data_IF_223862734367
#
_entry.id   IF_223862734367
#
_cell.length_a   1.000
_cell.length_b   1.000
_cell.length_c   1.000
_cell.angle_alpha   90.00
_cell.angle_beta   90.00
_cell.angle_gamma   90.00
#
_symmetry.space_group_name_H-M   'P 1'
#
loop_
_entity.id
_entity.type
_entity.pdbx_description
1 polymer ?
#
# COMPACT_ATOMS: atom_id res chain seq x y z
N UNK A 1 5.59 -32.24 16.98
CA UNK A 1 5.01 -31.24 15.67
C UNK A 1 4.09 -30.49 16.76
N UNK A 2 4.01 -29.63 17.25
CA UNK A 2 3.14 -29.32 18.06
C UNK A 2 2.18 -28.16 17.67
N UNK A 3 1.33 -27.96 16.97
CA UNK A 3 0.00 -26.89 16.36
C UNK A 3 0.35 -25.91 17.76
N UNK A 4 1.06 -24.41 17.15
CA UNK A 4 1.51 -23.91 17.77
C UNK A 4 0.48 -22.34 17.73
N UNK A 5 -1.20 -22.63 17.24
CA UNK A 5 -1.86 -21.76 17.02
C UNK A 5 -3.28 -21.55 17.94
N UNK A 6 -2.71 -20.69 19.16
CA UNK A 6 -4.36 -20.26 19.35
C UNK A 6 -5.25 -20.21 19.08
N UNK A 7 -6.74 -20.60 19.20
CA UNK A 7 -8.42 -20.51 18.54
C UNK A 7 -8.19 -18.77 18.25
N UNK A 8 -8.69 -18.18 17.11
CA UNK A 8 -8.99 -16.84 17.32
C UNK A 8 -10.02 -16.09 18.33
N UNK A 9 -9.48 -15.28 18.29
CA UNK A 9 -10.28 -14.48 19.19
C UNK A 9 -11.37 -13.99 18.82
N UNK A 10 -11.98 -14.14 19.85
CA UNK A 10 -14.10 -14.07 19.85
C UNK A 10 -13.86 -12.27 18.83
N UNK A 11 -15.06 -11.68 18.20
CA UNK A 11 -15.47 -10.83 18.10
C UNK A 11 -15.92 -9.74 19.19
N UNK A 12 -15.26 -8.70 20.30
CA UNK A 12 -15.18 -8.10 20.63
C UNK A 12 -14.03 -7.22 21.41
N UNK A 13 -12.84 -7.10 20.61
CA UNK A 13 -11.61 -6.22 20.99
C UNK A 13 -11.87 -4.82 20.55
N UNK A 14 -12.67 -4.22 21.28
CA UNK A 14 -12.20 -2.59 21.33
C UNK A 14 -10.94 -1.92 20.75
N UNK A 15 -10.92 -1.51 19.86
CA UNK A 15 -9.51 -1.03 19.60
C UNK A 15 -9.57 0.28 19.21
N UNK A 16 -8.72 1.35 19.29
CA UNK A 16 -8.22 2.79 19.11
C UNK A 16 -8.56 2.88 18.35
N UNK A 17 -9.17 4.55 17.44
CA UNK A 17 -8.46 5.00 16.10
C UNK A 17 -7.93 6.06 16.85
N UNK A 18 -6.89 6.73 15.76
CA UNK A 18 -6.53 7.85 16.07
C UNK A 18 -6.76 8.66 14.35
N UNK A 19 -7.02 10.14 15.18
CA UNK A 19 -7.13 10.99 14.14
C UNK A 19 -6.36 12.62 14.16
N UNK A 20 -5.60 12.38 12.84
CA UNK A 20 -4.25 13.87 12.67
C UNK A 20 -5.69 14.68 11.99
N UNK A 21 -5.47 15.92 12.03
CA UNK A 21 -6.09 16.80 11.82
C UNK A 21 -5.06 17.91 11.13
N UNK A 22 -4.59 18.18 9.65
CA UNK A 22 -3.66 19.79 9.47
C UNK A 22 -4.35 21.07 9.24
N UNK A 23 -3.96 22.00 8.70
CA UNK A 23 -4.09 23.30 8.69
C UNK A 23 -5.46 23.34 7.52
N UNK A 24 -5.58 22.59 6.79
CA UNK A 24 -6.15 22.57 5.63
C UNK A 24 -7.23 21.62 5.83
N UNK A 25 -7.74 21.48 7.00
CA UNK A 25 -9.08 20.53 7.29
C UNK A 25 -9.04 19.00 6.33
N UNK A 26 -8.07 18.78 6.46
CA UNK A 26 -7.40 17.15 6.19
C UNK A 26 -7.47 16.26 7.45
N UNK A 27 -7.95 15.57 7.06
CA UNK A 27 -8.20 14.60 8.79
C UNK A 27 -8.07 12.73 7.56
N UNK A 28 -6.95 12.38 9.06
CA UNK A 28 -6.35 11.43 8.46
C UNK A 28 -6.80 9.99 9.81
N UNK A 29 -7.67 9.16 9.51
CA UNK A 29 -7.57 8.16 10.82
C UNK A 29 -6.65 6.91 10.90
N UNK A 30 -5.93 6.53 11.72
CA UNK A 30 -5.55 5.14 11.63
C UNK A 30 -6.09 4.73 13.09
N UNK A 31 -6.28 3.46 12.50
CA UNK A 31 -6.06 2.24 13.58
C UNK A 31 -5.26 1.78 14.23
N UNK A 32 -5.06 1.22 15.27
CA UNK A 32 -4.52 -0.27 16.50
C UNK A 32 -4.59 -1.01 15.93
N UNK A 33 -5.59 -1.56 15.29
CA UNK A 33 -5.38 -2.84 14.38
C UNK A 33 -4.62 -3.07 13.38
N UNK A 34 -3.35 -3.59 13.47
CA UNK A 34 -3.01 -4.02 11.83
C UNK A 34 -1.81 -2.69 11.68
N UNK A 35 -2.26 -1.54 12.91
CA UNK A 35 -1.53 0.01 12.00
C UNK A 35 -2.19 0.19 10.64
N UNK A 36 -3.43 0.23 10.38
CA UNK A 36 -3.81 0.43 9.25
C UNK A 36 -4.06 1.91 9.00
N UNK A 37 -4.43 2.23 7.48
CA UNK A 37 -4.65 3.79 7.26
C UNK A 37 -6.33 3.63 6.96
N UNK A 38 -7.46 4.27 7.77
CA UNK A 38 -8.91 3.40 7.73
C UNK A 38 -9.90 4.73 7.21
N UNK A 39 -9.12 6.18 7.31
CA UNK A 39 -9.97 7.11 6.38
C UNK A 39 -9.14 8.06 6.05
N UNK A 40 -9.14 9.09 5.23
CA UNK A 40 -8.56 9.99 4.44
C UNK A 40 -9.10 11.18 3.94
N UNK A 41 -9.95 12.17 4.84
CA UNK A 41 -11.34 13.06 3.97
C UNK A 41 -10.30 14.28 3.81
N UNK A 42 -10.45 14.65 2.23
CA UNK A 42 -9.83 15.79 1.91
C UNK A 42 -11.05 16.71 0.88
N UNK A 43 -10.14 18.33 0.27
CA UNK A 43 -11.20 18.70 -0.68
C UNK A 43 -11.26 18.02 -1.77
N UNK A 44 -11.89 18.41 -2.76
CA UNK A 44 -11.97 18.20 -3.93
C UNK A 44 -11.48 19.43 -4.59
N UNK A 45 -11.72 20.43 -6.04
CA UNK A 45 -11.45 21.61 -6.71
C UNK A 45 -12.49 22.19 -6.23
N UNK A 46 -13.71 22.46 -5.99
CA UNK A 46 -14.85 22.83 -5.41
C UNK A 46 -15.03 23.02 -3.77
N UNK A 47 -13.85 22.21 -3.22
CA UNK A 47 -13.91 22.40 -1.63
C UNK A 47 -15.06 21.63 -1.11
N UNK A 48 -15.23 20.21 -1.53
CA UNK A 48 -15.91 19.23 -1.22
C UNK A 48 -15.14 18.77 -0.44
N UNK A 49 -15.11 18.33 0.50
CA UNK A 49 -14.87 17.02 1.46
C UNK A 49 -15.21 15.82 1.82
N UNK A 50 -14.38 14.95 0.94
CA UNK A 50 -14.99 13.54 0.93
C UNK A 50 -13.90 12.70 1.59
N UNK A 51 -14.00 11.22 1.68
CA UNK A 51 -12.87 9.98 2.53
C UNK A 51 -12.71 9.65 0.73
N UNK A 52 -11.27 9.84 0.64
CA UNK A 52 -10.52 8.42 -0.44
C UNK A 52 -9.71 7.76 -0.08
N UNK A 53 -10.53 7.29 1.08
CA UNK A 53 -9.81 5.90 1.39
C UNK A 53 -11.63 5.09 1.85
N UNK A 54 -11.46 3.75 1.17
CA UNK A 54 -12.25 3.09 1.62
C UNK A 54 -11.87 2.19 3.05
N UNK A 55 -12.81 2.29 3.27
CA UNK A 55 -12.50 1.24 5.14
C UNK A 55 -12.96 -0.22 4.65
N UNK A 56 -11.75 -0.38 3.51
CA UNK A 56 -11.90 -2.02 3.65
C UNK A 56 -12.08 -2.82 4.36
N UNK A 57 -12.43 -4.45 4.60
CA UNK A 57 -12.48 -5.31 5.71
C UNK A 57 -10.92 -4.94 6.37
N UNK A 58 -10.54 -5.15 7.36
CA UNK A 58 -9.63 -5.18 8.29
C UNK A 58 -8.64 -6.05 7.61
N UNK A 59 -7.08 -5.14 7.01
CA UNK A 59 -5.95 -5.45 6.27
C UNK A 59 -5.57 -6.73 6.49
N UNK A 60 -6.06 -8.10 5.46
CA UNK A 60 -5.68 -9.45 5.67
C UNK A 60 -4.09 -9.22 5.26
N UNK A 61 -3.30 -9.11 6.31
CA UNK A 61 -1.74 -9.67 6.06
C UNK A 61 -1.97 -10.93 6.06
N UNK A 62 -1.30 -11.63 5.20
CA UNK A 62 -0.68 -12.89 5.51
C UNK A 62 -0.11 -13.37 6.35
N UNK A 63 0.39 -12.17 7.18
CA UNK A 63 0.91 -12.93 8.87
C UNK A 63 0.05 -12.35 9.85
N UNK A 64 -1.25 -13.51 9.86
CA UNK A 64 -1.73 -13.65 11.15
C UNK A 64 -3.11 -13.04 11.20
N UNK A 65 -4.54 -12.81 11.91
CA UNK A 65 -4.97 -11.77 11.96
C UNK A 65 -4.46 -10.61 12.39
N UNK A 66 -4.70 -8.93 11.76
CA UNK A 66 -3.94 -8.09 12.15
C UNK A 66 -3.81 -7.52 13.70
N UNK A 67 -1.99 -7.73 14.08
CA UNK A 67 -1.80 -7.24 15.10
C UNK A 67 -2.97 -6.16 16.05
N UNK A 68 -2.92 -6.07 17.45
CA UNK A 68 -3.06 -5.01 18.05
C UNK A 68 -1.85 -3.94 18.00
N UNK A 69 -1.88 -3.54 17.32
CA UNK A 69 -0.44 -2.79 18.20
C UNK A 69 -0.99 -1.47 19.76
N UNK A 70 0.08 -0.67 20.55
CA UNK A 70 -0.14 0.15 20.98
C UNK A 70 0.44 1.16 20.24
N UNK A 71 -0.82 1.95 20.26
CA UNK A 71 -0.73 3.59 19.90
C UNK A 71 -0.76 4.67 20.64
N UNK A 72 -0.26 5.44 20.35
CA UNK A 72 -0.65 7.27 21.41
C UNK A 72 -0.03 8.49 20.11
N UNK A 73 -0.75 9.62 20.30
CA UNK A 73 -0.40 10.56 19.56
C UNK A 73 0.77 10.85 20.22
N UNK A 74 1.95 11.65 19.15
CA UNK A 74 3.09 11.55 19.82
C UNK A 74 3.93 12.54 18.69
N UNK A 75 4.68 13.71 19.32
CA UNK A 75 5.29 14.60 18.71
C UNK A 75 4.37 15.44 16.83
N UNK A 76 3.13 15.51 17.20
CA UNK A 76 2.05 15.81 16.28
C UNK A 76 1.59 14.85 15.25
N UNK A 77 1.71 13.17 15.60
CA UNK A 77 1.63 12.30 14.69
C UNK A 77 1.39 11.09 15.84
N UNK A 78 1.46 10.10 14.95
CA UNK A 78 0.99 8.70 15.97
C UNK A 78 1.59 8.00 16.11
N UNK A 79 2.18 7.00 16.89
CA UNK A 79 3.13 6.57 17.27
C UNK A 79 2.31 5.34 17.83
N UNK A 80 2.93 4.43 16.77
CA UNK A 80 2.16 3.17 17.39
C UNK A 80 3.52 1.90 17.49
N UNK A 81 3.57 0.52 18.51
CA UNK A 81 4.55 -0.46 18.62
C UNK A 81 4.20 -1.57 18.48
N UNK A 82 4.66 -2.83 18.13
CA UNK A 82 3.83 -4.19 18.58
C UNK A 82 5.22 -4.59 18.66
N UNK A 83 5.20 -5.06 19.68
CA UNK A 83 6.10 -6.67 20.05
C UNK A 83 5.89 -7.73 19.96
N UNK A 84 6.42 -8.37 18.93
CA UNK A 84 5.93 -9.81 18.07
C UNK A 84 5.90 -10.94 19.52
N UNK A 85 4.97 -11.74 19.16
CA UNK A 85 4.94 -13.11 19.84
C UNK A 85 5.86 -13.88 20.47
N UNK A 86 6.42 -14.00 21.05
CA UNK A 86 7.80 -15.02 21.41
C UNK A 86 9.40 -14.27 21.44
N UNK A 87 8.86 -12.75 20.98
CA UNK A 87 10.15 -11.83 21.16
C UNK A 87 11.12 -12.09 19.79
N UNK A 88 10.76 -12.69 18.70
CA UNK A 88 11.05 -12.38 17.51
C UNK A 88 11.48 -11.14 16.91
N UNK A 89 10.79 -10.02 17.11
CA UNK A 89 11.63 -8.04 16.73
C UNK A 89 10.38 -7.80 17.57
N UNK A 90 10.86 -6.69 17.59
CA UNK A 90 9.62 -5.63 18.47
C UNK A 90 9.84 -4.41 16.69
N UNK A 91 8.81 -4.07 16.84
CA UNK A 91 8.22 -3.42 15.37
C UNK A 91 7.68 -1.83 16.02
N UNK A 92 8.03 -0.90 15.16
CA UNK A 92 7.25 0.39 15.38
C UNK A 92 7.51 1.01 13.98
N UNK A 93 5.78 1.69 14.10
CA UNK A 93 5.19 2.62 13.15
C UNK A 93 5.28 3.72 13.57
N UNK A 94 5.45 5.21 13.12
CA UNK A 94 4.73 6.51 13.05
C UNK A 94 4.21 7.03 11.53
N UNK A 95 2.98 7.81 11.68
CA UNK A 95 2.13 8.19 11.11
C UNK A 95 2.47 10.14 11.46
N UNK A 96 2.16 10.42 10.22
CA UNK A 96 2.73 12.01 10.53
C UNK A 96 2.11 12.72 9.32
N UNK A 97 1.20 13.98 9.78
CA UNK A 97 0.43 14.56 8.37
C UNK A 97 0.60 15.91 8.39
N UNK A 98 1.20 16.23 7.44
CA UNK A 98 1.38 17.67 7.39
C UNK A 98 0.38 18.74 6.82
N UNK A 99 0.73 19.96 6.46
CA UNK A 99 0.28 21.28 6.19
C UNK A 99 0.02 20.54 4.65
N UNK A 100 0.47 20.20 4.23
CA UNK A 100 0.72 20.22 2.42
C UNK A 100 0.22 19.16 2.18
N UNK A 101 -0.63 18.34 3.06
CA UNK A 101 -1.48 17.19 2.91
C UNK A 101 -0.32 15.68 2.39
N UNK A 102 0.74 16.17 3.32
CA UNK A 102 0.99 14.57 3.10
C UNK A 102 1.62 13.78 4.06
N UNK A 103 1.14 12.31 4.03
CA UNK A 103 1.05 11.66 5.24
C UNK A 103 2.03 10.96 5.04
N UNK A 104 3.27 10.81 5.88
CA UNK A 104 3.80 10.12 5.74
C UNK A 104 3.80 8.89 6.62
N UNK A 105 4.61 7.64 6.49
CA UNK A 105 4.44 6.35 7.09
C UNK A 105 5.67 6.14 7.30
N UNK A 106 6.24 5.99 8.02
CA UNK A 106 7.59 5.33 8.47
C UNK A 106 7.57 3.99 9.61
N UNK A 107 8.19 2.55 9.65
CA UNK A 107 8.37 1.91 10.02
C UNK A 107 9.93 1.52 10.40
N UNK A 108 10.05 0.96 12.08
CA UNK A 108 11.24 0.78 12.32
C UNK A 108 11.36 -0.82 12.87
N UNK A 109 12.12 -2.05 12.81
CA UNK A 109 12.18 -3.14 12.68
C UNK A 109 13.23 -3.47 13.62
N UNK A 110 12.98 -4.28 14.61
CA UNK A 110 14.62 -4.54 15.07
C UNK A 110 13.91 -5.71 15.30
N UNK A 111 15.21 -6.69 15.40
CA UNK A 111 15.08 -8.48 15.17
C UNK A 111 16.09 -8.97 16.10
N UNK A 112 15.24 -9.44 16.87
CA UNK A 112 15.74 -10.28 18.40
C UNK A 112 16.68 -11.95 17.57
N UNK A 113 15.76 -12.06 16.66
CA UNK A 113 15.79 -13.54 16.40
C UNK A 113 15.58 -13.38 14.51
N UNK A 114 15.58 -14.66 13.81
CA UNK A 114 16.02 -14.50 12.39
C UNK A 114 14.30 -14.27 12.13
N UNK A 115 14.08 -13.14 11.13
CA UNK A 115 12.34 -12.91 11.40
C UNK A 115 12.33 -12.44 9.96
N UNK A 116 11.54 -12.88 9.31
CA UNK A 116 11.10 -12.47 7.78
C UNK A 116 10.40 -11.11 8.11
N UNK A 117 10.81 -10.15 7.25
CA UNK A 117 10.18 -8.94 6.89
C UNK A 117 9.18 -8.48 6.30
N UNK A 118 7.65 -8.58 6.41
CA UNK A 118 7.28 -8.05 5.34
C UNK A 118 5.88 -6.82 5.65
N UNK A 119 6.29 -5.79 5.28
CA UNK A 119 5.87 -4.53 5.70
C UNK A 119 4.74 -3.97 4.57
N UNK A 120 3.54 -4.09 4.48
CA UNK A 120 2.56 -3.66 3.86
C UNK A 120 1.22 -3.00 4.10
N UNK A 121 1.03 -1.58 3.79
CA UNK A 121 -0.03 -1.04 3.61
C UNK A 121 -0.82 -1.50 2.74
N UNK A 122 -2.01 -1.65 2.50
CA UNK A 122 -3.28 -1.72 1.90
C UNK A 122 -4.20 -0.91 1.72
N UNK A 123 -4.03 0.49 1.60
CA UNK A 123 -4.79 1.47 1.86
C UNK A 123 -5.64 1.15 0.33
N UNK A 124 -6.99 1.07 0.80
CA UNK A 124 -8.10 1.13 -0.88
C UNK A 124 -8.28 2.22 -1.06
N UNK A 125 -8.11 3.37 -2.06
CA UNK A 125 -8.48 4.62 -2.55
C UNK A 125 -9.02 4.74 -3.48
N UNK A 126 -10.10 5.94 -3.16
CA UNK A 126 -10.91 6.00 -3.85
C UNK A 126 -10.85 7.69 -4.34
N UNK A 127 -9.84 8.54 -5.14
CA UNK A 127 -10.01 9.61 -5.50
C UNK A 127 -11.29 10.97 -5.61
N UNK A 128 -12.09 10.38 -6.33
CA UNK A 128 -13.73 10.50 -6.40
C UNK A 128 -14.83 10.99 -4.81
N UNK A 129 -14.23 9.94 -4.24
CA UNK A 129 -14.75 9.95 -2.85
C UNK A 129 -16.06 8.62 -2.74
N UNK A 130 -15.45 8.00 -3.82
CA UNK A 130 -16.75 6.65 -3.86
C UNK A 130 -17.75 7.00 -4.94
N UNK A 131 -18.04 7.92 -5.01
CA UNK A 131 -19.16 8.48 -6.32
C UNK A 131 -19.43 7.70 -7.59
N UNK A 132 -18.15 6.95 -7.78
CA UNK A 132 -17.71 6.76 -9.05
C UNK A 132 -16.85 5.61 -8.96
N UNK A 133 -16.81 4.29 -9.71
CA UNK A 133 -15.60 3.41 -9.48
C UNK A 133 -14.09 4.11 -10.25
N UNK A 134 -13.32 3.50 -9.88
CA UNK A 134 -11.99 4.38 -10.84
C UNK A 134 -11.51 4.15 -12.34
N UNK A 135 -11.90 4.19 -12.75
CA UNK A 135 -11.84 4.19 -14.28
C UNK A 135 -11.51 5.09 -15.10
N UNK A 136 -11.32 5.98 -14.33
CA UNK A 136 -11.17 7.79 -15.09
C UNK A 136 -10.26 7.98 -14.81
N UNK A 137 -9.58 7.49 -13.08
CA UNK A 137 -8.16 7.83 -12.71
C UNK A 137 -7.16 7.69 -13.16
N UNK A 138 -6.30 8.57 -13.87
CA UNK A 138 -5.01 8.42 -15.05
C UNK A 138 -3.59 8.35 -13.38
N UNK A 139 -3.20 6.93 -14.05
CA UNK A 139 -2.27 6.90 -12.96
C UNK A 139 -1.14 6.40 -13.99
N UNK A 140 -0.01 6.90 -13.17
CA UNK A 140 1.38 6.84 -13.84
C UNK A 140 1.94 6.27 -12.96
N UNK A 141 3.39 5.32 -13.22
CA UNK A 141 4.20 4.71 -12.24
C UNK A 141 5.48 4.70 -12.84
N UNK A 142 6.34 5.18 -12.45
CA UNK A 142 7.99 5.34 -12.60
C UNK A 142 8.59 3.86 -12.68
N UNK A 143 8.11 2.76 -13.73
CA UNK A 143 9.08 1.87 -13.75
C UNK A 143 8.83 0.89 -15.20
N UNK A 144 9.72 0.60 -15.56
CA UNK A 144 9.53 -0.07 -16.59
C UNK A 144 9.33 -1.45 -16.63
N UNK A 145 9.95 -2.35 -15.69
CA UNK A 145 9.65 -3.38 -15.51
C UNK A 145 8.12 -4.01 -14.15
N UNK A 146 7.63 -5.17 -14.44
CA UNK A 146 6.89 -5.17 -13.92
C UNK A 146 6.83 -7.13 -13.81
N UNK A 147 6.17 -7.62 -12.86
CA UNK A 147 6.45 -9.25 -12.24
C UNK A 147 4.93 -9.71 -12.44
N UNK A 148 5.09 -10.44 -13.46
CA UNK A 148 4.15 -11.48 -14.32
C UNK A 148 4.05 -12.65 -13.29
N UNK A 149 2.11 -12.74 -12.64
CA UNK A 149 2.00 -14.01 -12.20
C UNK A 149 1.16 -14.88 -12.61
N UNK A 150 1.50 -16.45 -11.95
CA UNK A 150 0.28 -17.79 -12.49
C UNK A 150 -1.03 -17.38 -12.11
N UNK A 151 -2.03 -18.25 -12.07
CA UNK A 151 -3.51 -18.82 -11.69
C UNK A 151 -3.35 -18.47 -10.47
N UNK A 152 -2.17 -19.00 -9.53
CA UNK A 152 -2.90 -18.53 -8.04
C UNK A 152 -1.89 -17.16 -7.90
N UNK A 153 -1.28 -16.55 -8.54
CA UNK A 153 -1.46 -15.12 -7.92
C UNK A 153 0.49 -15.29 -7.65
N UNK A 154 0.87 -16.47 -7.86
CA UNK A 154 2.58 -16.49 -7.71
C UNK A 154 3.41 -15.84 -8.80
N UNK A 155 5.07 -15.71 -8.30
CA UNK A 155 5.24 -14.17 -9.55
C UNK A 155 6.26 -15.77 -10.19
N UNK A 156 6.05 -15.37 -11.50
CA UNK A 156 6.51 -16.54 -12.22
C UNK A 156 7.83 -15.93 -13.39
N UNK A 157 8.04 -14.61 -13.59
CA UNK A 157 8.64 -14.13 -14.22
C UNK A 157 8.76 -12.43 -13.93
N UNK A 158 9.40 -11.60 -15.10
CA UNK A 158 9.67 -10.32 -14.86
C UNK A 158 9.73 -10.13 -16.25
N UNK A 159 8.35 -9.17 -16.99
CA UNK A 159 8.60 -8.86 -17.98
C UNK A 159 8.34 -7.29 -18.13
N UNK A 160 9.24 -6.38 -19.50
CA UNK A 160 9.04 -4.85 -19.92
C UNK A 160 7.54 -4.62 -19.67
N UNK A 161 7.45 -2.93 -19.38
CA UNK A 161 5.96 -2.80 -19.28
C UNK A 161 5.52 -2.41 -20.95
N UNK A 162 6.97 -2.06 -21.19
CA UNK A 162 6.98 -1.26 -22.83
C UNK A 162 5.43 -2.16 -24.20
N UNK A 163 4.75 -1.64 -23.92
CA UNK A 163 3.65 -2.11 -25.14
C UNK A 163 2.82 -3.16 -24.46
N UNK A 164 2.45 -3.22 -23.40
CA UNK A 164 1.89 -3.83 -22.79
C UNK A 164 0.50 -3.24 -21.99
N UNK A 165 -0.55 -3.69 -21.47
CA UNK A 165 -1.36 -2.96 -20.38
C UNK A 165 -0.66 -1.91 -19.06
N UNK A 166 0.36 -3.05 -18.78
CA UNK A 166 1.39 -2.28 -17.17
C UNK A 166 2.17 -1.16 -18.02
N UNK A 167 1.96 -0.03 -19.41
CA UNK A 167 2.62 1.07 -19.43
C UNK A 167 2.07 1.90 -19.09
N UNK A 168 2.46 1.96 -17.65
CA UNK A 168 1.96 3.24 -16.80
C UNK A 168 3.40 4.36 -17.07
N UNK A 169 4.45 4.66 -17.56
CA UNK A 169 5.36 5.15 -17.70
C UNK A 169 5.06 6.70 -18.02
N UNK A 170 3.51 6.65 -18.88
CA UNK A 170 3.09 8.09 -18.87
C UNK A 170 1.76 7.82 -18.58
N UNK A 171 0.75 9.09 -17.76
CA UNK A 171 -0.44 8.93 -17.01
C UNK A 171 -1.39 8.08 -18.53
N UNK A 172 -2.37 7.24 -17.72
CA UNK A 172 -3.18 7.01 -18.87
C UNK A 172 -4.26 6.31 -17.70
N UNK A 173 -5.26 6.16 -18.27
CA UNK A 173 -6.98 6.02 -17.53
C UNK A 173 -6.42 4.16 -17.00
N UNK A 174 -7.35 3.97 -15.87
CA UNK A 174 -6.63 2.64 -15.34
C UNK A 174 -7.86 1.88 -15.77
N UNK A 175 -8.79 2.66 -16.29
CA UNK A 175 -10.36 1.15 -16.56
C UNK A 175 -9.71 1.08 -18.37
N UNK A 176 -9.17 2.09 -18.90
CA UNK A 176 -8.97 1.46 -19.98
C UNK A 176 -7.45 0.52 -20.08
N UNK A 177 -6.73 0.64 -19.37
CA UNK A 177 -6.04 -0.94 -19.25
C UNK A 177 -6.28 -1.79 -18.54
N UNK A 178 -7.89 -1.98 -17.94
CA UNK A 178 -7.99 -3.38 -17.32
C UNK A 178 -9.24 -3.93 -18.03
N UNK A 179 -9.22 -2.67 -19.59
CA UNK A 179 -10.44 -3.62 -20.80
C UNK A 179 -9.36 -4.12 -21.76
N UNK A 180 -7.45 -3.95 -21.43
CA UNK A 180 -6.91 -4.29 -22.44
C UNK A 180 -7.32 -5.87 -22.61
N UNK A 181 -6.57 -6.34 -24.04
CA UNK A 181 -6.85 -8.42 -24.14
C UNK A 181 -5.70 -8.73 -23.64
N UNK A 182 -5.39 -8.67 -22.52
CA UNK A 182 -4.32 -9.46 -22.07
C UNK A 182 -4.03 -10.45 -21.11
N UNK A 183 -3.29 -11.13 -20.61
CA UNK A 183 -3.56 -12.65 -20.27
C UNK A 183 -3.51 -12.45 -18.90
N UNK A 184 -2.42 -11.49 -18.47
CA UNK A 184 -1.92 -11.41 -17.05
C UNK A 184 -2.75 -10.14 -16.28
N UNK A 185 -3.62 -9.75 -16.76
CA UNK A 185 -5.17 -8.88 -16.69
C UNK A 185 -6.27 -9.89 -16.42
N UNK A 186 -6.15 -10.11 -17.67
CA UNK A 186 -7.39 -11.74 -17.60
C UNK A 186 -7.42 -12.78 -15.91
N UNK A 187 -6.45 -13.12 -15.89
CA UNK A 187 -5.60 -13.96 -15.05
C UNK A 187 -6.06 -13.68 -13.50
N UNK A 188 -6.03 -12.26 -13.50
CA UNK A 188 -6.02 -11.92 -11.75
C UNK A 188 -7.11 -10.90 -11.78
N UNK A 189 -8.06 -10.82 -12.74
CA UNK A 189 -9.20 -10.22 -12.50
C UNK A 189 -8.94 -8.55 -12.78
N UNK A 190 -8.17 -8.07 -12.89
CA UNK A 190 -7.75 -6.89 -12.97
C UNK A 190 -6.28 -6.66 -12.38
N UNK A 191 -5.51 -5.38 -11.93
CA UNK A 191 -4.13 -5.76 -11.48
C UNK A 191 -3.90 -6.00 -10.13
N UNK A 192 -3.15 -6.55 -10.45
CA UNK A 192 -2.65 -7.28 -8.80
C UNK A 192 -1.29 -7.62 -8.99
N UNK A 193 0.20 -6.45 -9.24
CA UNK A 193 0.80 -7.40 -9.86
C UNK A 193 1.91 -6.03 -9.25
N UNK A 194 3.27 -6.52 -9.29
CA UNK A 194 4.65 -5.77 -8.30
C UNK A 194 5.36 -5.07 -9.33
N UNK A 195 5.67 -3.82 -9.48
CA UNK A 195 6.73 -2.87 -10.56
C UNK A 195 7.51 -2.86 -9.68
N UNK A 196 8.86 -2.52 -10.50
CA UNK A 196 10.35 -2.24 -9.94
C UNK A 196 10.48 -0.56 -10.41
N UNK A 197 10.56 0.21 -9.08
CA UNK A 197 10.43 1.77 -9.57
C UNK A 197 11.77 2.37 -9.26
N UNK A 198 12.19 3.24 -10.15
CA UNK A 198 13.45 3.93 -10.34
C UNK A 198 14.71 3.06 -10.40
N UNK A 199 14.25 2.24 -11.56
CA UNK A 199 15.41 1.52 -11.83
C UNK A 199 15.83 0.69 -10.41
N UNK A 200 15.67 -0.01 -9.77
CA UNK A 200 15.38 -0.96 -9.00
C UNK A 200 15.70 -1.84 -9.15
N UNK A 201 15.63 -2.67 -10.26
CA UNK A 201 15.72 -3.97 -10.45
C UNK A 201 16.62 -4.94 -9.90
N UNK A 202 17.78 -4.01 -9.42
CA UNK A 202 18.99 -4.82 -8.53
C UNK A 202 18.78 -4.63 -6.92
N UNK A 203 17.42 -4.43 -6.96
CA UNK A 203 16.55 -4.19 -5.62
C UNK A 203 17.44 -3.52 -4.38
N UNK A 204 16.86 -3.87 -3.36
CA UNK A 204 17.46 -2.68 -2.27
C UNK A 204 16.90 -1.77 -2.05
N UNK A 205 16.66 -1.40 -0.74
CA UNK A 205 16.10 0.29 -0.47
C UNK A 205 17.08 1.23 -1.15
N UNK A 206 16.06 2.39 -1.53
CA UNK A 206 16.76 3.96 -2.19
C UNK A 206 16.76 5.00 -1.25
N UNK A 207 16.82 6.31 -1.63
CA UNK A 207 16.29 7.25 -1.11
C UNK A 207 14.50 7.42 -1.46
N UNK A 208 13.93 8.10 -0.08
CA UNK A 208 12.50 8.81 -0.79
C UNK A 208 12.39 9.36 -1.74
N UNK A 209 11.35 8.63 -2.89
CA UNK A 209 11.58 9.24 -3.94
C UNK A 209 10.15 8.93 -4.65
N UNK A 210 9.52 10.12 -5.49
CA UNK A 210 8.32 9.94 -6.13
C UNK A 210 8.60 8.38 -6.87
N UNK A 211 7.42 7.63 -6.93
CA UNK A 211 7.37 5.96 -7.37
C UNK A 211 6.26 5.79 -8.12
N UNK A 212 4.60 6.53 -7.67
CA UNK A 212 3.40 6.77 -8.39
C UNK A 212 2.77 7.88 -8.22
N UNK A 213 1.96 7.83 -9.05
CA UNK A 213 1.04 9.22 -9.22
C UNK A 213 -0.12 8.99 -9.84
N UNK A 214 -1.68 9.00 -9.02
CA UNK A 214 -2.95 8.68 -9.20
C UNK A 214 -3.79 10.81 -9.30
N UNK A 215 -4.12 10.43 -10.81
CA UNK A 215 -5.09 11.95 -10.51
C UNK A 215 -6.35 11.23 -11.25
N UNK A 216 -7.37 12.12 -9.85
CA UNK A 216 -8.91 12.17 -10.32
C UNK A 216 -9.42 13.49 -11.34
N UNK A 217 -9.97 13.59 -12.78
CA UNK A 217 -10.05 14.91 -13.51
C UNK A 217 -11.38 15.51 -12.44
N UNK A 218 -12.28 14.64 -12.09
CA UNK A 218 -13.47 14.89 -12.11
C UNK A 218 -13.70 15.91 -10.77
N UNK A 219 -13.01 15.31 -9.83
CA UNK A 219 -12.51 15.65 -8.42
C UNK A 219 -11.40 16.65 -8.37
N UNK A 220 -10.66 16.40 -9.28
CA UNK A 220 -9.28 17.92 -8.92
C UNK A 220 -8.08 16.75 -8.26
N UNK A 221 -8.64 15.85 -7.57
CA UNK A 221 -7.86 15.31 -6.67
C UNK A 221 -6.21 14.33 -6.95
N UNK A 222 -5.38 14.87 -6.89
CA UNK A 222 -3.79 14.03 -7.20
C UNK A 222 -3.47 13.45 -5.83
N UNK A 223 -2.97 12.25 -5.94
CA UNK A 223 -2.12 11.43 -4.97
C UNK A 223 -1.29 10.83 -5.50
N UNK A 224 -0.43 11.58 -4.92
CA UNK A 224 1.56 10.81 -5.19
C UNK A 224 1.64 10.19 -4.27
N UNK A 225 2.80 9.00 -4.10
CA UNK A 225 3.08 8.14 -3.30
C UNK A 225 4.84 8.18 -3.88
N UNK A 226 5.54 8.46 -2.57
CA UNK A 226 6.75 8.36 -2.42
C UNK A 226 7.25 7.08 -1.40
N UNK A 227 8.34 6.65 -1.89
CA UNK A 227 8.89 5.26 -0.90
C UNK A 227 10.26 4.92 -1.29
N UNK A 228 10.79 4.60 0.24
CA UNK A 228 12.09 4.34 0.30
C UNK A 228 12.38 3.04 -0.45
N UNK A 229 11.37 2.15 -0.85
CA UNK A 229 11.38 0.91 -1.05
C UNK A 229 11.62 0.56 -2.73
N UNK A 230 12.13 -0.79 -2.95
CA UNK A 230 12.47 -0.93 -4.53
C UNK A 230 11.52 -1.08 -5.34
N UNK A 231 9.91 -1.54 -5.06
CA UNK A 231 9.04 -1.72 -5.68
C UNK A 231 7.67 -1.30 -4.85
N UNK A 232 6.70 -1.31 -5.83
CA UNK A 232 5.15 -0.92 -5.85
C UNK A 232 4.17 -2.11 -6.21
N UNK A 233 3.71 -2.75 -5.07
CA UNK A 233 2.15 -3.41 -5.80
C UNK A 233 0.91 -2.33 -6.22
N UNK A 234 0.72 -2.84 -7.09
CA UNK A 234 -0.64 -2.01 -7.57
C UNK A 234 -1.36 -2.96 -7.79
N UNK A 235 -2.51 -2.35 -6.82
CA UNK A 235 -3.95 -3.20 -7.05
C UNK A 235 -4.84 -2.39 -7.24
N UNK A 236 -5.93 -3.18 -8.14
CA UNK A 236 -7.01 -2.67 -9.14
C UNK A 236 -8.04 -3.29 -9.89
N UNK A 237 -9.01 -3.66 -9.01
CA UNK A 237 -10.36 -5.10 -9.75
C UNK A 237 -10.62 -4.25 -11.25
N UNK A 238 -10.94 -5.17 -11.76
CA UNK A 238 -11.67 -5.29 -13.40
C UNK A 238 -12.84 -5.41 -13.18
N UNK A 239 -13.52 -5.05 -14.11
CA UNK A 239 -15.16 -5.11 -14.73
C UNK A 239 -16.12 -6.16 -14.29
N UNK A 240 -15.42 -7.44 -14.10
CA UNK A 240 -15.74 -8.68 -14.31
C UNK A 240 -15.94 -9.72 -13.03
N UNK A 241 -15.50 -8.94 -11.59
CA UNK A 241 -15.93 -8.74 -10.42
C UNK A 241 -15.15 -10.39 -9.72
N UNK A 242 -14.44 -11.01 -10.25
CA UNK A 242 -13.62 -12.32 -9.78
C UNK A 242 -12.38 -11.64 -9.60
N UNK A 243 -12.50 -11.74 -8.19
CA UNK A 243 -11.26 -11.12 -7.15
C UNK A 243 -11.90 -10.64 -5.50
N UNK A 244 -10.84 -10.95 -5.06
CA UNK A 244 -11.18 -10.17 -3.60
C UNK A 244 -11.24 -8.79 -3.54
N UNK A 245 -11.27 -7.94 -4.83
CA UNK A 245 -10.79 -6.52 -4.50
C UNK A 245 -12.32 -6.05 -5.14
N UNK A 246 -12.82 -4.95 -4.40
CA UNK A 246 -13.85 -4.36 -4.67
C UNK A 246 -14.16 -2.87 -5.76
N UNK A 247 -14.59 -3.22 -6.89
CA UNK A 247 -14.41 -2.34 -7.66
C UNK A 247 -14.18 -0.83 -7.90
N UNK A 248 -14.31 -0.42 -6.62
CA UNK A 248 -14.36 0.75 -6.09
C UNK A 248 -13.37 1.44 -5.67
N UNK A 249 -12.14 1.13 -5.76
CA UNK A 249 -10.92 1.01 -5.32
C UNK A 249 -9.64 0.93 -5.87
N UNK A 250 -8.27 1.49 -5.77
CA UNK A 250 -6.87 0.91 -5.90
C UNK A 250 -5.72 1.04 -4.45
N UNK A 251 -5.13 0.41 -4.84
CA UNK A 251 -4.10 -0.13 -3.86
C UNK A 251 -2.76 0.49 -4.39
N UNK A 252 -2.04 1.36 -3.41
CA UNK A 252 -0.71 1.47 -4.51
C UNK A 252 0.28 1.38 -3.05
N UNK A 253 1.24 0.43 -2.86
CA UNK A 253 1.76 0.13 -1.39
C UNK A 253 2.98 -0.37 -1.93
N UNK A 254 3.99 0.42 -0.90
CA UNK A 254 5.28 0.42 -1.26
C UNK A 254 5.92 -1.33 -0.40
N UNK A 255 6.59 -2.04 -1.75
CA UNK A 255 6.69 -3.32 -1.12
C UNK A 255 8.60 -3.50 -1.72
N UNK A 256 8.78 -4.37 -0.56
CA UNK A 256 9.91 -4.26 -0.47
C UNK A 256 10.57 -5.36 -1.41
N UNK A 257 10.25 -6.17 -1.73
CA UNK A 257 10.53 -7.34 -2.64
C UNK A 257 8.87 -7.83 -3.80
N UNK A 258 9.10 -8.10 -5.09
CA UNK A 258 7.94 -8.88 -5.42
C UNK A 258 8.81 -10.30 -5.49
N UNK A 259 8.12 -11.41 -4.95
CA UNK A 259 8.19 -12.49 -4.90
C UNK A 259 8.74 -13.48 -5.75
N UNK A 260 10.22 -13.43 -6.34
CA UNK A 260 10.67 -13.91 -7.41
C UNK A 260 11.80 -14.55 -6.19
N UNK A 261 10.79 -15.97 -5.77
CA UNK A 261 12.06 -17.03 -5.03
C UNK A 261 13.15 -17.34 -6.03
N UNK A 262 13.83 -16.63 -6.51
CA UNK A 262 15.13 -16.91 -7.42
C UNK A 262 16.72 -16.14 -6.59
N UNK A 263 17.65 -17.02 -6.89
CA UNK A 263 18.89 -17.23 -6.12
C UNK A 263 19.17 -15.48 -5.88
N UNK A 264 18.43 -14.44 -6.83
CA UNK A 264 18.94 -13.22 -6.90
C UNK A 264 18.45 -12.21 -6.06
N UNK A 265 17.11 -12.74 -5.62
CA UNK A 265 15.42 -11.86 -4.82
C UNK A 265 15.47 -13.20 -3.55
N UNK A 266 16.39 -13.43 -2.52
CA UNK A 266 16.04 -13.79 -1.21
C UNK A 266 15.33 -13.14 -0.52
N UNK A 267 14.42 -13.79 0.22
CA UNK A 267 13.59 -13.61 0.98
C UNK A 267 14.31 -12.33 2.18
N UNK A 268 13.42 -11.51 2.58
CA UNK A 268 13.92 -10.25 3.44
C UNK A 268 13.75 -11.06 5.02
N UNK A 269 14.96 -11.57 5.23
CA UNK A 269 15.20 -12.12 6.81
C UNK A 269 16.28 -10.91 7.41
N UNK A 270 15.64 -10.63 8.38
CA UNK A 270 16.24 -9.72 9.43
C UNK A 270 17.19 -10.67 9.91
N UNK A 271 18.45 -10.88 10.53
CA UNK A 271 19.18 -11.40 11.70
C UNK A 271 19.39 -10.79 13.24
N UNK A 272 19.69 -11.05 14.22
CA UNK A 272 19.75 -10.58 15.71
C UNK A 272 20.64 -9.36 15.32
N UNK A 273 20.28 -8.02 15.91
CA UNK A 273 20.98 -7.04 15.46
C UNK A 273 20.80 -6.38 14.45
N UNK A 274 20.40 -6.48 13.21
CA UNK A 274 19.57 -5.81 12.20
C UNK A 274 18.80 -4.87 12.15
N UNK A 275 18.59 -4.38 11.51
CA UNK A 275 17.13 -3.31 11.78
C UNK A 275 17.04 -2.74 10.30
N UNK A 276 15.80 -2.46 10.45
CA UNK A 276 15.10 -2.52 8.86
C UNK A 276 14.00 -1.33 8.88
N UNK A 277 14.35 -0.42 8.27
CA UNK A 277 13.40 1.08 7.89
C UNK A 277 12.86 1.21 7.07
N UNK A 278 11.53 1.18 6.33
CA UNK A 278 10.81 1.81 5.44
C UNK A 278 9.91 3.05 5.38
N UNK A 279 10.07 3.98 4.37
CA UNK A 279 9.29 5.68 4.44
C UNK A 279 8.32 5.10 3.50
N UNK A 280 6.93 5.59 3.90
CA UNK A 280 5.78 5.80 2.39
C UNK A 280 5.66 7.13 2.91
N UNK A 281 5.60 7.70 2.14
CA UNK A 281 5.16 9.54 1.96
C UNK A 281 3.79 9.76 0.70
N UNK A 282 2.62 9.66 1.41
CA UNK A 282 0.98 9.71 0.18
C UNK A 282 1.27 11.36 0.51
N UNK A 283 1.31 11.87 -0.69
CA UNK A 283 0.67 13.35 -0.86
C UNK A 283 -0.55 13.58 -1.68
N UNK A 284 -1.61 14.14 -0.77
CA UNK A 284 -2.79 14.32 -1.29
C UNK A 284 -3.14 15.70 -1.83
N UNK A 285 -3.35 16.14 -3.11
CA UNK A 285 -3.29 17.79 -3.32
C UNK A 285 -4.23 17.98 -4.86
N UNK A 286 -4.12 18.92 -4.66
CA UNK A 286 -4.94 19.53 -6.22
C UNK A 286 -4.25 20.20 -7.12
N UNK A 287 -4.41 19.34 -8.48
CA UNK A 287 -4.10 19.28 -9.67
C UNK A 287 -5.27 20.57 -10.02
N UNK A 288 -4.92 21.54 -10.81
CA UNK A 288 -5.87 22.64 -11.57
C UNK A 288 -6.08 22.33 -13.12
#
# INVERSE_FOLDING_TARGET
MTNLFPSAPAASDQYRLFTLRNACDMTVTISERGATLRSWRAPDRYGRMADVVHAGADGASVVAPPALWQGRHAGGGVALQLKVPGGAADLRASYRLDDDGCLTIAYDVQARLPTLVELQTHPSFNLNGGIAGIGDHMLQIDADYYVEVDAGGNPIGVAAVGGTPFDFRQPAPIGARLRWPDGQISQAGGFDHCFYVGNHFSGGQGPLREVARVFDPGSGRRLQMCTTEAALQFCAAGSTGAGPWRHDGFCLEANARPELVNAAWPRLVLHPGQAYRQTTAYRLSLQA
#
